data_IF_752259188518
#
_entry.id   IF_752259188518
#
_cell.length_a   1.000
_cell.length_b   1.000
_cell.length_c   1.000
_cell.angle_alpha   90.00
_cell.angle_beta   90.00
_cell.angle_gamma   90.00
#
_symmetry.space_group_name_H-M   'P 1'
#
loop_
_entity.id
_entity.type
_entity.pdbx_description
1 polymer ?
#
# COMPACT_ATOMS: atom_id res chain seq x y z
N UNK A 1 2.96 20.38 20.30
CA UNK A 1 2.37 19.93 19.27
C UNK A 1 2.83 18.12 18.80
N UNK A 2 2.32 17.84 18.61
CA UNK A 2 2.50 15.89 18.81
C UNK A 2 3.89 15.27 17.99
N UNK A 3 4.38 15.06 19.01
CA UNK A 3 5.60 14.41 18.17
C UNK A 3 5.24 13.06 17.45
N UNK A 4 5.11 13.42 16.39
CA UNK A 4 5.22 12.14 14.92
C UNK A 4 6.56 11.53 15.83
N UNK A 5 5.89 10.06 16.05
CA UNK A 5 7.00 9.02 16.91
C UNK A 5 8.01 9.01 15.17
N UNK A 6 8.78 9.32 15.34
CA UNK A 6 10.15 9.16 14.17
C UNK A 6 10.51 8.09 14.31
N UNK A 7 9.50 6.37 14.58
CA UNK A 7 10.34 5.62 14.52
C UNK A 7 10.86 4.99 12.89
N UNK A 8 10.77 5.88 11.99
CA UNK A 8 11.58 5.63 10.56
C UNK A 8 12.49 6.62 10.32
N UNK A 9 11.97 8.40 10.83
CA UNK A 9 12.85 9.29 10.36
C UNK A 9 14.05 9.51 10.87
N UNK A 10 14.87 8.62 11.39
CA UNK A 10 16.60 8.74 11.10
C UNK A 10 16.92 7.06 11.34
N UNK A 11 17.06 6.55 10.44
CA UNK A 11 17.98 5.53 9.74
C UNK A 11 19.67 5.97 10.39
N UNK A 12 20.36 5.93 11.16
CA UNK A 12 21.33 6.55 11.18
C UNK A 12 22.49 6.60 9.95
N UNK A 13 22.50 5.95 8.88
CA UNK A 13 22.66 5.49 7.77
C UNK A 13 22.57 6.30 6.90
N UNK A 14 21.12 6.89 7.16
CA UNK A 14 20.28 8.09 5.58
C UNK A 14 21.26 9.03 6.27
N UNK A 15 21.47 9.48 7.28
CA UNK A 15 21.96 11.35 7.23
C UNK A 15 23.50 11.03 7.12
N UNK A 16 23.77 9.75 7.26
CA UNK A 16 25.27 9.92 7.22
C UNK A 16 25.90 9.65 5.33
N UNK A 17 24.86 9.71 4.81
CA UNK A 17 25.23 8.94 3.24
C UNK A 17 24.61 10.64 2.78
N UNK A 18 24.37 11.38 3.30
CA UNK A 18 24.36 13.13 2.67
C UNK A 18 25.61 13.28 2.68
N UNK A 19 25.81 14.28 2.00
CA UNK A 19 26.61 15.02 1.70
C UNK A 19 26.68 16.24 2.56
N UNK A 20 27.71 16.56 3.28
CA UNK A 20 28.04 17.16 4.52
C UNK A 20 27.14 18.94 3.92
N UNK A 21 27.74 19.38 2.61
CA UNK A 21 27.70 20.82 2.44
C UNK A 21 25.71 20.64 2.50
N UNK A 22 25.38 19.89 1.71
CA UNK A 22 24.19 19.97 1.24
C UNK A 22 22.96 19.79 2.66
N UNK A 23 23.98 18.86 3.42
CA UNK A 23 22.96 18.44 4.88
C UNK A 23 23.02 20.33 5.65
N UNK A 24 24.02 20.65 5.92
CA UNK A 24 24.41 22.31 6.52
C UNK A 24 23.41 23.11 5.55
N UNK A 25 23.27 22.80 4.53
CA UNK A 25 22.35 24.00 3.61
C UNK A 25 20.91 23.87 4.25
N UNK A 26 20.74 22.33 4.35
CA UNK A 26 19.61 21.91 4.71
C UNK A 26 18.66 21.99 6.38
N UNK A 27 19.76 22.00 7.32
CA UNK A 27 19.75 22.58 8.62
C UNK A 27 19.77 23.79 8.84
N UNK A 28 20.45 24.97 8.00
CA UNK A 28 20.48 26.54 8.25
C UNK A 28 18.83 26.80 7.87
N UNK A 29 18.35 26.19 7.41
CA UNK A 29 16.04 26.66 7.63
C UNK A 29 15.67 26.89 8.75
N UNK A 30 16.39 25.81 9.36
CA UNK A 30 16.06 25.00 11.00
C UNK A 30 17.33 25.92 12.20
N UNK A 31 17.63 27.02 11.62
CA UNK A 31 19.03 27.45 12.65
C UNK A 31 18.08 27.90 14.16
N UNK A 32 17.29 28.78 14.21
CA UNK A 32 16.56 28.67 15.28
C UNK A 32 15.98 27.63 16.67
N UNK A 33 15.33 26.56 15.61
CA UNK A 33 15.23 25.11 16.10
C UNK A 33 16.52 24.72 17.11
N UNK A 34 17.72 24.48 15.85
CA UNK A 34 18.95 23.62 15.95
C UNK A 34 19.56 24.27 16.91
N UNK A 35 19.73 25.52 17.11
CA UNK A 35 20.03 26.65 18.37
C UNK A 35 19.58 26.15 19.79
N UNK A 36 18.31 26.52 19.80
CA UNK A 36 17.35 25.80 21.20
C UNK A 36 17.84 24.51 21.48
N UNK A 37 17.92 23.66 20.44
CA UNK A 37 18.39 22.34 20.86
C UNK A 37 19.82 22.01 21.59
N UNK A 38 20.37 23.25 21.74
CA UNK A 38 22.07 22.90 21.62
C UNK A 38 22.84 22.35 20.73
N UNK A 39 22.22 22.38 19.42
CA UNK A 39 23.21 21.95 18.56
C UNK A 39 23.70 23.41 17.36
N UNK A 40 25.12 22.94 17.92
CA UNK A 40 25.67 24.57 16.28
C UNK A 40 26.35 23.69 15.46
N UNK A 41 25.42 24.14 14.45
CA UNK A 41 25.41 24.00 13.07
C UNK A 41 26.87 24.46 12.26
N UNK A 42 27.72 23.59 12.03
CA UNK A 42 29.20 23.94 11.40
C UNK A 42 29.11 25.45 10.78
N UNK A 43 30.11 25.96 10.97
CA UNK A 43 30.14 27.70 9.96
C UNK A 43 30.95 26.91 8.77
N UNK A 44 30.79 26.35 7.81
CA UNK A 44 31.20 26.40 6.75
C UNK A 44 31.17 24.97 5.80
N UNK A 45 31.61 24.73 4.84
CA UNK A 45 31.60 23.74 3.99
C UNK A 45 32.43 22.67 4.27
N UNK A 46 32.62 22.79 5.56
CA UNK A 46 33.79 21.26 5.96
C UNK A 46 32.79 20.12 6.53
N UNK A 47 33.01 18.48 6.67
CA UNK A 47 32.97 17.58 7.20
C UNK A 47 32.54 17.69 8.49
N UNK A 48 31.25 17.25 9.04
CA UNK A 48 30.89 17.29 10.54
C UNK A 48 31.91 16.19 10.81
N UNK A 49 32.13 16.71 12.04
CA UNK A 49 33.06 15.32 13.11
C UNK A 49 32.01 14.28 13.27
N UNK A 50 32.51 13.73 13.91
CA UNK A 50 31.31 12.24 14.58
C UNK A 50 30.84 12.51 15.44
N UNK A 51 31.30 13.29 16.66
CA UNK A 51 30.37 14.16 17.44
C UNK A 51 29.58 14.64 16.93
N UNK A 52 29.89 15.63 15.93
CA UNK A 52 28.70 16.42 15.63
C UNK A 52 27.35 15.80 15.07
N UNK A 53 28.27 14.52 14.33
CA UNK A 53 27.01 13.52 13.90
C UNK A 53 26.06 12.63 14.78
N UNK A 54 26.69 12.76 15.87
CA UNK A 54 25.91 11.70 16.84
C UNK A 54 25.17 12.95 17.63
N UNK A 55 25.45 13.92 17.93
CA UNK A 55 24.30 14.90 18.44
C UNK A 55 23.21 15.12 17.22
N UNK A 56 23.11 15.63 16.46
CA UNK A 56 22.52 15.72 15.51
C UNK A 56 21.77 14.37 15.47
N UNK A 57 22.10 13.35 14.99
CA UNK A 57 21.01 11.85 15.36
C UNK A 57 20.27 12.16 16.51
N UNK A 58 21.06 12.56 18.08
CA UNK A 58 20.28 12.59 19.16
C UNK A 58 19.15 13.65 18.84
N UNK A 59 19.31 14.82 18.69
CA UNK A 59 18.26 15.56 18.56
C UNK A 59 17.30 15.69 17.24
N UNK A 60 17.49 14.62 16.16
CA UNK A 60 16.48 13.86 15.53
C UNK A 60 15.97 12.63 15.91
N UNK A 61 16.85 11.88 16.64
CA UNK A 61 15.87 10.60 17.14
C UNK A 61 15.21 11.44 18.72
N UNK A 62 15.49 12.75 19.25
CA UNK A 62 14.52 13.08 20.39
C UNK A 62 13.80 14.33 19.99
N UNK A 63 12.60 14.17 18.87
CA UNK A 63 11.90 15.18 18.90
C UNK A 63 10.91 15.79 19.83
N UNK A 64 10.89 16.79 19.84
CA UNK A 64 9.60 17.60 20.73
C UNK A 64 8.66 18.27 20.46
N UNK A 65 8.10 19.31 21.11
CA UNK A 65 6.71 19.95 20.48
C UNK A 65 7.30 21.03 20.26
N UNK A 66 8.35 21.54 19.83
CA UNK A 66 8.87 22.98 19.23
C UNK A 66 9.79 22.24 18.08
N UNK A 67 9.59 21.11 17.29
CA UNK A 67 10.24 20.13 16.29
C UNK A 67 9.46 21.07 15.19
N UNK A 68 9.58 21.90 14.19
CA UNK A 68 9.00 22.62 13.01
C UNK A 68 8.60 21.03 12.22
N UNK A 69 7.00 20.94 11.84
CA UNK A 69 6.74 20.35 10.91
C UNK A 69 7.26 20.00 9.86
N UNK A 70 7.68 21.32 8.86
CA UNK A 70 8.17 21.24 7.67
C UNK A 70 9.92 20.55 7.78
N UNK A 71 10.54 20.28 9.19
CA UNK A 71 11.49 18.79 8.94
C UNK A 71 11.03 18.17 9.24
N UNK A 72 10.40 17.81 9.80
CA UNK A 72 9.72 16.29 9.93
C UNK A 72 9.20 15.39 8.94
N UNK A 73 8.25 16.81 7.70
CA UNK A 73 8.35 16.26 6.68
C UNK A 73 9.09 15.99 5.92
N UNK A 74 9.94 16.74 5.60
CA UNK A 74 11.02 16.97 4.99
C UNK A 74 12.05 15.46 5.06
N UNK A 75 12.38 14.98 6.40
CA UNK A 75 13.38 13.91 6.64
C UNK A 75 12.09 12.73 6.40
N UNK A 76 11.48 12.70 7.04
CA UNK A 76 10.30 11.56 6.42
C UNK A 76 10.52 11.05 4.81
N UNK A 77 10.03 12.06 3.96
CA UNK A 77 9.90 12.03 2.66
C UNK A 77 11.69 11.47 2.09
N UNK A 78 12.64 11.81 2.44
CA UNK A 78 14.14 12.22 2.19
C UNK A 78 14.71 10.59 2.48
N UNK A 79 14.20 10.13 3.58
CA UNK A 79 14.30 9.21 4.47
C UNK A 79 13.34 7.83 3.18
N UNK A 80 12.16 7.99 3.14
CA UNK A 80 11.56 7.26 2.41
C UNK A 80 11.83 7.17 0.87
N UNK A 81 12.17 7.97 0.21
CA UNK A 81 13.33 8.13 -1.01
C UNK A 81 14.68 7.63 -1.28
N UNK A 82 15.15 7.72 0.15
CA UNK A 82 16.92 7.48 -0.13
C UNK A 82 16.92 5.68 -0.02
N UNK A 83 16.49 5.37 -1.48
CA UNK A 83 17.17 4.03 -1.87
C UNK A 83 17.27 3.71 -3.55
N UNK A 84 17.41 3.05 -4.22
CA UNK A 84 17.66 2.89 -5.01
C UNK A 84 16.56 3.38 -6.03
N UNK A 85 15.57 2.55 -5.76
CA UNK A 85 14.12 2.73 -6.22
C UNK A 85 13.78 4.21 -6.43
N UNK A 86 13.66 4.83 -5.41
CA UNK A 86 13.51 6.31 -5.22
C UNK A 86 14.34 7.11 -6.01
N UNK A 87 15.77 6.99 -6.17
CA UNK A 87 16.69 7.52 -7.03
C UNK A 87 16.36 8.06 -8.26
N UNK A 88 16.03 6.52 -9.00
CA UNK A 88 15.16 7.01 -10.11
C UNK A 88 14.22 7.25 -10.42
N UNK A 89 13.50 6.98 -9.50
CA UNK A 89 11.68 7.69 -9.98
C UNK A 89 12.14 9.12 -9.24
N UNK A 90 13.07 9.74 -8.79
CA UNK A 90 13.55 10.83 -8.95
C UNK A 90 13.94 11.65 -9.80
N UNK A 91 15.39 11.00 -10.74
CA UNK A 91 15.73 11.43 -11.62
C UNK A 91 14.70 11.51 -12.70
N UNK A 92 13.74 10.40 -12.88
CA UNK A 92 12.76 10.81 -14.03
C UNK A 92 11.91 12.07 -13.54
N UNK A 93 11.36 12.36 -12.35
CA UNK A 93 10.71 12.91 -12.02
C UNK A 93 11.38 14.53 -12.32
N UNK A 94 13.18 14.64 -11.89
CA UNK A 94 14.05 15.93 -12.16
C UNK A 94 13.67 16.34 -13.76
N UNK A 95 14.12 15.29 -14.81
CA UNK A 95 13.98 15.18 -16.18
C UNK A 95 12.90 15.66 -16.15
N UNK A 96 11.51 14.99 -16.06
CA UNK A 96 10.18 15.64 -16.33
C UNK A 96 10.12 17.07 -16.31
N UNK A 97 10.50 17.55 -15.08
CA UNK A 97 10.07 18.89 -14.70
C UNK A 97 11.12 19.85 -15.07
N UNK A 98 12.29 19.53 -15.93
CA UNK A 98 13.43 20.40 -16.48
C UNK A 98 14.19 20.40 -15.44
N UNK A 99 14.23 19.88 -14.36
CA UNK A 99 15.32 20.37 -13.06
C UNK A 99 17.10 20.17 -13.85
N UNK A 100 17.79 21.03 -13.61
CA UNK A 100 19.04 20.51 -13.95
C UNK A 100 19.78 20.38 -13.15
N UNK A 101 20.09 19.23 -12.76
CA UNK A 101 20.89 17.96 -11.99
C UNK A 101 22.39 18.60 -12.47
N UNK A 102 23.61 19.04 -11.52
CA UNK A 102 24.62 19.52 -11.71
C UNK A 102 25.35 18.04 -12.47
N UNK A 103 25.99 18.15 -13.42
CA UNK A 103 26.63 16.98 -13.72
C UNK A 103 27.88 16.27 -13.64
N UNK A 104 28.76 17.24 -13.02
CA UNK A 104 30.01 17.00 -12.49
C UNK A 104 29.91 16.15 -10.69
N UNK A 105 28.58 16.20 -11.02
CA UNK A 105 28.52 15.47 -8.97
C UNK A 105 27.80 14.19 -8.75
N UNK A 106 28.03 13.12 -7.98
CA UNK A 106 28.19 12.09 -7.97
C UNK A 106 26.64 12.19 -6.35
N UNK A 107 25.62 11.78 -7.05
CA UNK A 107 24.49 11.62 -6.09
C UNK A 107 24.51 10.85 -5.51
N UNK A 108 23.75 10.11 -4.14
CA UNK A 108 23.77 9.44 -3.77
C UNK A 108 22.08 9.13 -3.17
N UNK A 109 21.62 8.30 -3.46
CA UNK A 109 19.85 8.26 -3.03
C UNK A 109 19.15 9.49 -2.50
N UNK A 110 20.06 9.41 -1.22
CA UNK A 110 19.51 10.53 -0.03
C UNK A 110 20.28 11.84 -0.05
N UNK A 111 21.55 12.20 -1.22
CA UNK A 111 21.79 13.47 -1.34
C UNK A 111 20.63 13.79 -2.66
N UNK A 112 20.57 13.14 -3.69
CA UNK A 112 19.47 13.27 -4.46
C UNK A 112 18.00 14.05 -3.60
N UNK A 113 17.25 12.91 -3.02
CA UNK A 113 16.24 13.28 -2.16
C UNK A 113 16.54 14.82 -1.43
N UNK A 114 17.66 14.95 -0.98
CA UNK A 114 17.72 16.45 -0.35
C UNK A 114 17.53 17.37 -1.09
N UNK A 115 18.43 17.29 -2.29
CA UNK A 115 18.77 17.91 -3.49
C UNK A 115 17.48 18.21 -3.94
N UNK A 116 16.20 17.77 -4.22
CA UNK A 116 15.37 17.89 -4.88
C UNK A 116 13.89 18.87 -3.58
N UNK A 117 14.47 18.18 -2.52
CA UNK A 117 13.47 18.93 -1.17
C UNK A 117 13.95 20.47 -1.14
N UNK A 118 15.18 20.80 -1.43
CA UNK A 118 15.84 22.16 -1.72
C UNK A 118 15.45 23.12 -2.34
N UNK A 119 15.27 22.60 -3.71
CA UNK A 119 14.76 22.98 -4.88
C UNK A 119 13.35 22.94 -4.52
N UNK A 120 12.64 22.27 -4.76
CA UNK A 120 11.21 21.98 -4.76
C UNK A 120 10.29 20.34 -4.17
N UNK A 121 9.81 20.89 -3.04
CA UNK A 121 9.65 19.91 -2.14
C UNK A 121 8.45 19.44 -2.46
N UNK A 122 7.26 19.81 -3.71
CA UNK A 122 6.66 19.22 -4.07
C UNK A 122 6.44 18.45 -5.40
N UNK A 123 8.04 18.42 -6.08
CA UNK A 123 8.31 17.35 -7.18
C UNK A 123 8.79 16.00 -6.01
N UNK A 124 9.48 16.03 -5.08
CA UNK A 124 10.11 14.58 -3.86
C UNK A 124 8.41 14.02 -3.71
N UNK A 125 7.63 15.11 -3.10
CA UNK A 125 6.47 14.33 -2.53
C UNK A 125 5.38 13.37 -3.67
N UNK A 126 5.19 14.00 -4.76
CA UNK A 126 4.51 13.34 -6.00
C UNK A 126 5.73 12.47 -6.58
N UNK A 127 7.04 12.47 -6.80
CA UNK A 127 7.73 10.73 -7.22
C UNK A 127 7.62 9.76 -5.71
N UNK A 128 7.33 10.39 -4.52
CA UNK A 128 6.89 9.89 -3.47
C UNK A 128 5.88 9.07 -2.99
N UNK A 129 4.61 9.63 -3.65
CA UNK A 129 3.32 9.43 -3.80
C UNK A 129 3.49 8.42 -5.11
N UNK A 130 3.88 8.19 -6.03
CA UNK A 130 4.13 7.82 -7.51
C UNK A 130 4.54 6.49 -7.34
N UNK A 131 5.47 6.50 -6.49
CA UNK A 131 5.90 5.38 -5.74
C UNK A 131 5.19 4.23 -4.72
N UNK A 132 4.14 5.26 -3.68
CA UNK A 132 3.11 4.55 -2.75
C UNK A 132 2.23 3.62 -4.27
N UNK A 133 1.88 4.79 -4.72
CA UNK A 133 0.47 4.09 -5.90
C UNK A 133 1.24 2.57 -6.49
N UNK A 134 2.27 2.46 -6.72
CA UNK A 134 2.97 1.71 -7.54
C UNK A 134 3.32 0.00 -6.42
N UNK A 135 3.29 0.27 -5.33
CA UNK A 135 3.70 -0.85 -4.30
C UNK A 135 2.45 -2.13 -4.38
N UNK A 136 3.18 -2.95 -4.39
CA UNK A 136 2.18 -4.58 -4.02
C UNK A 136 1.22 -4.49 -2.69
N UNK A 137 0.59 -4.66 -2.89
CA UNK A 137 -1.02 -4.58 -1.99
C UNK A 137 -1.91 -5.76 -2.39
N UNK A 138 -2.72 -5.80 -0.84
CA UNK A 138 -3.93 -6.48 -0.77
C UNK A 138 -4.94 -5.57 -1.10
N UNK A 139 -5.93 -5.60 -2.70
CA UNK A 139 -6.71 -5.28 -3.03
C UNK A 139 -7.90 -6.06 -3.14
N UNK A 140 -8.91 -4.74 -2.55
CA UNK A 140 -10.73 -5.66 -2.98
C UNK A 140 -10.88 -5.70 -4.91
N UNK A 141 -11.51 -6.26 -5.17
CA UNK A 141 -11.86 -5.95 -6.45
C UNK A 141 -13.01 -6.09 -6.90
N UNK A 142 -13.60 -5.07 -7.47
CA UNK A 142 -15.16 -4.45 -7.43
C UNK A 142 -15.61 -4.34 -9.07
N UNK A 143 -16.19 -5.06 -9.83
CA UNK A 143 -16.62 -5.43 -11.26
C UNK A 143 -17.84 -4.54 -11.56
N UNK A 144 -17.64 -3.63 -12.39
CA UNK A 144 -19.22 -3.25 -13.12
C UNK A 144 -19.70 -4.18 -13.42
N UNK A 145 -21.31 -4.16 -12.97
CA UNK A 145 -22.37 -4.82 -13.05
C UNK A 145 -22.91 -4.91 -14.35
N UNK A 146 -22.36 -3.56 -15.15
CA UNK A 146 -22.61 -4.22 -16.50
C UNK A 146 -20.88 -4.47 -17.46
N UNK A 147 -21.17 -5.11 -18.19
CA UNK A 147 -20.12 -5.52 -19.20
C UNK A 147 -20.06 -4.58 -19.86
N UNK A 148 -20.60 -3.23 -20.54
CA UNK A 148 -19.67 -2.31 -21.41
C UNK A 148 -20.63 -0.91 -20.46
N UNK A 149 -19.91 -0.27 -19.60
CA UNK A 149 -21.04 0.65 -18.63
C UNK A 149 -20.78 1.65 -20.03
N UNK A 150 -21.85 2.43 -19.30
CA UNK A 150 -21.92 4.26 -20.07
C UNK A 150 -20.23 4.85 -19.46
N UNK A 151 -19.80 5.63 -20.65
CA UNK A 151 -18.80 6.42 -20.88
C UNK A 151 -18.39 7.01 -19.40
N UNK A 152 -17.67 6.47 -18.34
CA UNK A 152 -16.86 7.01 -16.99
C UNK A 152 -17.18 8.35 -17.48
N UNK A 153 -17.62 9.64 -16.23
CA UNK A 153 -17.54 11.35 -16.24
C UNK A 153 -15.66 11.35 -16.11
N UNK A 154 -15.65 12.60 -16.77
CA UNK A 154 -14.31 13.01 -17.65
C UNK A 154 -13.62 13.23 -15.64
N UNK A 155 -12.51 13.28 -15.50
CA UNK A 155 -12.18 13.50 -13.62
C UNK A 155 -11.78 14.97 -14.33
N UNK A 156 -11.92 15.91 -12.80
CA UNK A 156 -12.26 17.31 -13.60
C UNK A 156 -11.88 17.84 -11.60
N UNK A 157 -11.33 18.76 -11.94
CA UNK A 157 -10.95 19.65 -10.47
C UNK A 157 -12.28 19.38 -9.59
N UNK A 158 -12.98 19.83 -10.50
CA UNK A 158 -14.73 20.18 -9.62
C UNK A 158 -15.27 18.82 -8.98
N UNK A 159 -14.58 17.63 -9.97
CA UNK A 159 -14.75 15.93 -9.36
C UNK A 159 -13.95 15.79 -8.11
N UNK A 160 -12.68 16.43 -8.16
CA UNK A 160 -11.81 15.79 -7.10
C UNK A 160 -12.10 16.56 -6.05
N UNK A 161 -12.73 17.86 -5.97
CA UNK A 161 -13.12 18.33 -4.87
C UNK A 161 -14.60 18.34 -4.31
N UNK A 162 -16.00 17.54 -5.03
CA UNK A 162 -16.59 16.42 -4.41
C UNK A 162 -16.26 15.16 -3.79
N UNK A 163 -15.30 14.61 -4.59
CA UNK A 163 -15.04 13.30 -4.25
C UNK A 163 -14.04 13.55 -2.63
N UNK A 164 -13.02 14.52 -2.31
CA UNK A 164 -12.65 15.41 -0.99
C UNK A 164 -13.71 15.42 -0.18
N UNK A 165 -14.87 16.14 -0.67
CA UNK A 165 -15.95 16.69 0.10
C UNK A 165 -16.61 15.22 0.69
N UNK A 166 -17.04 14.39 0.17
CA UNK A 166 -17.29 13.02 0.60
C UNK A 166 -17.07 12.19 1.54
N UNK A 167 -15.77 12.25 1.09
CA UNK A 167 -14.74 11.51 1.83
C UNK A 167 -14.09 12.13 3.61
N UNK A 168 -14.74 13.64 3.38
CA UNK A 168 -14.43 14.22 4.95
C UNK A 168 -15.80 14.50 5.59
N UNK A 169 -17.06 14.14 4.74
CA UNK A 169 -18.48 13.63 5.68
C UNK A 169 -18.37 12.78 6.03
N UNK A 170 -17.61 11.19 5.39
CA UNK A 170 -17.72 10.18 5.51
C UNK A 170 -16.92 9.50 6.98
N UNK A 171 -15.56 10.64 6.73
CA UNK A 171 -14.65 10.14 8.01
C UNK A 171 -15.23 11.14 9.26
N UNK A 172 -16.09 12.56 9.27
CA UNK A 172 -16.19 12.92 10.33
C UNK A 172 -17.37 12.26 10.82
N UNK A 173 -18.66 11.25 10.28
CA UNK A 173 -19.35 10.51 10.58
C UNK A 173 -18.58 9.27 11.31
N UNK A 174 -17.40 8.90 11.65
CA UNK A 174 -16.18 7.92 11.73
C UNK A 174 -16.13 8.71 13.04
N UNK A 175 -15.77 10.09 13.84
CA UNK A 175 -14.75 10.58 14.59
C UNK A 175 -13.33 10.66 14.08
N UNK A 176 -13.42 10.88 12.93
CA UNK A 176 -11.89 10.92 12.30
C UNK A 176 -11.93 12.66 11.60
N UNK A 177 -10.80 12.86 11.66
CA UNK A 177 -10.75 14.15 10.99
C UNK A 177 -11.19 14.59 9.61
N UNK A 178 -12.30 15.68 9.27
CA UNK A 178 -12.83 15.92 8.21
C UNK A 178 -11.33 16.77 7.14
N UNK A 179 -10.55 16.06 6.71
CA UNK A 179 -9.33 16.52 6.24
C UNK A 179 -8.67 15.44 5.30
N UNK A 180 -9.29 15.50 3.67
CA UNK A 180 -8.72 14.68 2.74
C UNK A 180 -8.10 15.53 1.62
N UNK A 181 -6.86 15.00 1.27
CA UNK A 181 -6.20 14.53 0.21
C UNK A 181 -6.03 13.67 -1.15
N UNK A 182 -6.45 13.80 -2.08
CA UNK A 182 -6.90 13.16 -3.48
C UNK A 182 -5.96 13.49 -4.44
N UNK A 183 -5.14 12.88 -5.04
CA UNK A 183 -4.51 12.59 -5.82
C UNK A 183 -4.48 11.97 -6.71
N UNK A 184 -4.46 11.93 -8.00
CA UNK A 184 -4.93 11.11 -9.37
C UNK A 184 -3.40 10.94 -10.02
N UNK A 185 -3.21 9.45 -10.47
CA UNK A 185 -2.53 9.22 -11.29
C UNK A 185 -3.00 8.34 -12.47
N UNK A 186 -2.64 8.66 -13.72
CA UNK A 186 -2.65 7.54 -15.21
C UNK A 186 -1.64 6.61 -15.46
N UNK A 187 -2.00 5.69 -15.85
CA UNK A 187 -0.96 4.31 -16.11
C UNK A 187 -1.60 3.51 -17.07
N UNK A 188 -1.66 3.88 -18.18
CA UNK A 188 -2.37 3.01 -19.50
C UNK A 188 -3.94 3.51 -19.13
N UNK A 189 -4.37 2.11 -19.05
CA UNK A 189 -5.76 1.99 -18.83
C UNK A 189 -6.38 2.37 -17.35
N UNK A 190 -4.93 2.31 -16.13
CA UNK A 190 -5.61 2.30 -14.68
C UNK A 190 -5.63 3.79 -14.30
N UNK A 191 -6.33 4.24 -13.44
CA UNK A 191 -6.46 5.88 -12.99
C UNK A 191 -6.62 5.14 -11.39
N UNK A 192 -5.70 5.71 -10.98
CA UNK A 192 -5.25 5.72 -9.60
C UNK A 192 -5.47 6.69 -8.74
N UNK A 193 -6.81 6.67 -7.48
CA UNK A 193 -6.80 7.52 -6.62
C UNK A 193 -5.92 7.07 -5.30
N UNK A 194 -5.04 8.56 -5.13
CA UNK A 194 -4.35 8.17 -3.58
C UNK A 194 -5.08 8.92 -3.04
N UNK A 195 -5.89 8.39 -1.86
CA UNK A 195 -6.90 8.99 -0.80
C UNK A 195 -5.58 9.14 0.47
N UNK A 196 -5.36 10.85 1.11
CA UNK A 196 -4.62 10.93 2.41
C UNK A 196 -5.94 11.10 2.84
N UNK A 197 -5.79 10.37 4.31
CA UNK A 197 -7.02 10.83 5.40
C UNK A 197 -6.48 10.36 6.84
N UNK A 198 -7.07 11.59 7.35
CA UNK A 198 -6.37 10.72 8.92
C UNK A 198 -7.40 9.64 9.83
N UNK A 199 -6.51 8.98 10.60
CA UNK A 199 -6.73 7.92 10.86
C UNK A 199 -7.61 8.12 12.39
N UNK A 200 -8.26 7.10 13.14
CA UNK A 200 -8.57 7.51 14.59
C UNK A 200 -7.77 8.01 15.71
N UNK A 201 -8.23 8.65 16.24
CA UNK A 201 -7.82 9.49 17.27
C UNK A 201 -6.44 8.72 17.98
N UNK A 202 -5.96 8.79 18.38
CA UNK A 202 -4.68 7.82 19.13
C UNK A 202 -4.65 8.40 20.44
N UNK A 203 -4.81 7.51 21.54
CA UNK A 203 -4.29 8.27 23.01
C UNK A 203 -3.33 7.13 23.20
N UNK A 204 -1.74 7.83 23.83
CA UNK A 204 -0.96 6.53 24.29
C UNK A 204 0.12 7.10 24.69
N UNK A 205 1.47 6.93 25.83
CA UNK A 205 2.27 7.27 26.38
C UNK A 205 3.45 7.74 25.13
N UNK A 206 4.05 8.68 25.01
CA UNK A 206 5.10 9.13 24.96
C UNK A 206 6.15 9.65 25.86
N UNK A 207 7.40 9.56 24.94
CA UNK A 207 8.33 10.10 25.86
C UNK A 207 8.77 11.60 25.06
N UNK A 208 8.32 12.28 26.10
CA UNK A 208 8.64 13.77 26.13
C UNK A 208 9.54 14.64 27.16
N UNK A 209 10.49 14.80 26.92
CA UNK A 209 11.87 15.97 27.33
C UNK A 209 12.05 14.46 29.02
N UNK A 210 12.36 13.38 28.10
CA UNK A 210 13.04 12.27 29.08
C UNK A 210 11.96 12.23 30.14
N UNK A 211 10.59 12.16 30.10
CA UNK A 211 9.33 11.74 30.96
C UNK A 211 8.46 11.17 30.14
N UNK A 212 7.84 9.79 30.34
CA UNK A 212 6.80 9.41 30.05
C UNK A 212 5.08 10.44 30.74
N UNK A 213 4.61 10.70 28.95
CA UNK A 213 3.47 11.01 28.98
C UNK A 213 2.45 11.01 28.33
N UNK A 214 1.30 11.19 28.76
CA UNK A 214 0.16 10.96 27.49
C UNK A 214 -0.13 12.30 26.68
N UNK A 215 0.11 11.34 25.38
CA UNK A 215 -0.36 12.45 24.01
C UNK A 215 -1.31 11.57 23.61
N UNK A 216 -2.27 12.73 22.73
CA UNK A 216 -3.67 12.68 22.27
C UNK A 216 -2.89 13.30 20.51
N UNK A 217 -2.83 12.36 19.72
CA UNK A 217 -2.58 12.73 17.94
C UNK A 217 -3.52 12.02 17.63
N UNK A 218 -3.42 12.50 15.69
CA UNK A 218 -4.35 12.16 14.98
C UNK A 218 -3.07 11.03 13.79
N UNK A 219 -3.12 10.17 13.82
CA UNK A 219 -2.18 9.58 12.33
C UNK A 219 -2.68 9.43 11.27
N UNK A 220 -1.58 10.14 10.31
CA UNK A 220 -1.83 10.22 8.86
C UNK A 220 -2.12 8.66 8.61
N UNK A 221 -3.26 8.52 7.42
CA UNK A 221 -3.00 6.90 6.71
C UNK A 221 -3.89 7.59 5.27
N UNK A 222 -3.58 6.73 4.57
CA UNK A 222 -4.17 6.43 3.15
C UNK A 222 -5.10 5.51 2.80
N UNK A 223 -5.60 5.39 1.51
CA UNK A 223 -6.60 4.61 0.81
C UNK A 223 -6.23 4.64 -0.66
N UNK A 224 -6.33 3.59 -1.55
CA UNK A 224 -5.74 3.55 -2.73
C UNK A 224 -7.00 2.71 -3.43
N UNK A 225 -7.52 3.85 -4.47
CA UNK A 225 -8.93 3.43 -5.33
C UNK A 225 -8.35 3.48 -6.60
N UNK A 226 -7.86 2.10 -7.31
CA UNK A 226 -7.72 2.11 -8.91
C UNK A 226 -8.86 1.51 -9.62
N UNK A 227 -9.00 2.38 -10.78
CA UNK A 227 -10.22 1.87 -11.54
C UNK A 227 -10.02 1.79 -13.52
N UNK A 228 -9.69 0.96 -13.36
CA UNK A 228 -9.56 0.15 -15.33
C UNK A 228 -10.53 0.99 -16.44
N UNK A 229 -10.08 1.49 -16.81
CA UNK A 229 -10.48 2.11 -18.13
C UNK A 229 -11.13 1.00 -19.19
N UNK A 230 -10.55 0.07 -19.07
CA UNK A 230 -10.92 -0.98 -20.68
C UNK A 230 -11.61 -2.08 -20.20
N UNK A 231 -11.17 -2.28 -18.58
CA UNK A 231 -12.34 -3.31 -17.90
C UNK A 231 -13.08 -2.46 -16.38
N UNK A 232 -14.27 -2.34 -17.08
CA UNK A 232 -14.97 -1.00 -15.87
C UNK A 232 -14.52 -1.89 -14.53
N UNK A 233 -13.76 -1.60 -13.70
CA UNK A 233 -13.42 -2.33 -12.48
C UNK A 233 -12.69 -1.61 -11.45
N UNK A 234 -13.11 -1.33 -10.05
CA UNK A 234 -12.21 -1.02 -9.34
C UNK A 234 -11.26 -1.81 -8.20
N UNK A 235 -10.26 -1.68 -8.04
CA UNK A 235 -9.61 -2.23 -6.96
C UNK A 235 -9.49 -1.34 -6.23
N UNK A 236 -10.18 -1.55 -4.51
CA UNK A 236 -9.70 -0.65 -3.56
C UNK A 236 -8.81 -1.57 -2.51
N UNK A 237 -7.96 -0.47 -2.20
CA UNK A 237 -6.97 -1.35 -1.14
C UNK A 237 -7.34 0.26 -0.07
N UNK A 238 -7.77 -0.16 1.36
CA UNK A 238 -8.35 0.08 2.14
C UNK A 238 -8.56 -0.75 3.10
N UNK A 239 -8.28 -0.18 4.72
CA UNK A 239 -8.50 -1.05 5.55
C UNK A 239 -9.88 -1.86 6.29
N UNK A 240 -10.79 -0.82 5.95
CA UNK A 240 -12.14 -1.46 6.81
C UNK A 240 -13.15 -1.65 5.24
N UNK A 241 -14.02 -2.94 5.59
CA UNK A 241 -14.58 -3.11 4.70
C UNK A 241 -16.27 -2.17 4.69
N UNK A 242 -16.28 -1.04 5.37
CA UNK A 242 -17.32 0.39 4.98
C UNK A 242 -16.61 1.38 4.26
N UNK A 243 -15.23 1.14 4.20
CA UNK A 243 -14.53 2.44 3.51
C UNK A 243 -14.69 1.81 1.91
N UNK A 244 -14.41 0.33 2.34
CA UNK A 244 -14.66 -0.13 0.60
C UNK A 244 -15.67 -0.10 -0.22
N UNK A 245 -16.55 -0.15 0.76
CA UNK A 245 -18.44 -0.45 0.29
C UNK A 245 -18.86 1.62 0.07
N UNK A 246 -17.85 2.26 0.64
CA UNK A 246 -18.05 3.77 0.42
C UNK A 246 -17.46 4.41 -0.66
N UNK A 247 -16.14 3.56 -1.17
CA UNK A 247 -15.61 4.07 -2.24
C UNK A 247 -16.28 3.32 -3.36
N UNK A 248 -16.62 2.11 -3.30
CA UNK A 248 -17.77 1.87 -4.60
C UNK A 248 -18.92 2.31 -4.96
N UNK A 249 -19.94 2.77 -3.50
CA UNK A 249 -20.69 4.18 -3.87
C UNK A 249 -20.39 5.03 -4.37
N UNK A 250 -19.40 5.95 -4.10
CA UNK A 250 -19.30 7.24 -4.16
C UNK A 250 -18.19 7.53 -5.61
N UNK A 251 -17.52 6.48 -6.10
CA UNK A 251 -16.82 6.28 -7.37
C UNK A 251 -17.74 5.85 -8.71
N UNK A 252 -18.74 4.98 -8.31
CA UNK A 252 -19.95 4.66 -8.94
C UNK A 252 -21.26 5.95 -9.09
N UNK A 253 -21.32 6.35 -8.28
CA UNK A 253 -22.26 8.01 -8.45
C UNK A 253 -21.36 9.27 -9.09
N UNK A 254 -20.09 9.23 -8.98
CA UNK A 254 -19.24 10.21 -9.72
C UNK A 254 -19.34 9.77 -10.76
N UNK A 255 -18.63 8.65 -11.03
CA UNK A 255 -18.47 8.42 -12.98
C UNK A 255 -19.59 8.21 -13.77
N UNK A 256 -20.91 7.31 -12.68
CA UNK A 256 -21.85 6.46 -13.75
C UNK A 256 -22.73 7.14 -13.08
N UNK A 257 -23.01 8.02 -12.04
CA UNK A 257 -24.97 8.27 -11.70
C UNK A 257 -25.24 7.27 -10.98
N UNK A 258 -24.61 6.30 -10.77
CA UNK A 258 -25.40 5.18 -10.17
C UNK A 258 -24.64 4.25 -8.86
N UNK A 259 -24.69 4.61 -7.15
CA UNK A 259 -24.15 4.31 -6.50
C UNK A 259 -23.87 2.63 -6.75
N UNK A 260 -24.65 1.38 -6.75
CA UNK A 260 -24.68 0.26 -7.02
C UNK A 260 -24.15 -0.63 -8.04
N UNK A 261 -23.39 0.81 -8.99
CA UNK A 261 -22.66 -0.11 -10.02
C UNK A 261 -21.55 -0.97 -10.20
N UNK A 262 -21.37 -1.12 -8.98
CA UNK A 262 -20.12 -1.99 -8.23
C UNK A 262 -20.22 -3.10 -7.22
N UNK A 263 -20.91 -4.08 -7.33
CA UNK A 263 -21.66 -4.92 -6.31
C UNK A 263 -20.49 -5.40 -5.81
N UNK A 264 -20.50 -6.20 -4.30
CA UNK A 264 -19.69 -6.45 -3.10
C UNK A 264 -19.37 -8.27 -3.77
N UNK A 265 -19.95 -8.51 -5.29
CA UNK A 265 -20.20 -9.77 -5.28
C UNK A 265 -18.72 -10.74 -5.70
N UNK A 266 -18.68 -12.49 -5.71
CA UNK A 266 -17.59 -12.83 -5.30
C UNK A 266 -16.71 -12.49 -7.13
N UNK A 267 -15.89 -12.07 -7.18
CA UNK A 267 -14.82 -12.16 -8.46
C UNK A 267 -13.94 -12.83 -8.45
N UNK A 268 -13.19 -13.46 -7.87
CA UNK A 268 -12.17 -14.83 -7.69
C UNK A 268 -13.09 -15.93 -7.46
N UNK A 269 -13.18 -17.17 -8.06
CA UNK A 269 -13.23 -18.53 -8.23
C UNK A 269 -12.18 -19.48 -8.00
N UNK A 270 -11.74 -19.73 -7.30
CA UNK A 270 -10.74 -20.87 -6.78
C UNK A 270 -10.93 -22.73 -7.36
N UNK A 271 -12.02 -22.37 -7.80
CA UNK A 271 -12.60 -23.76 -8.60
C UNK A 271 -11.67 -24.73 -9.53
N UNK A 272 -11.47 -23.61 -10.37
CA UNK A 272 -10.88 -23.69 -10.94
C UNK A 272 -9.35 -24.58 -10.93
N UNK A 273 -8.80 -24.57 -9.81
CA UNK A 273 -8.02 -25.40 -9.90
C UNK A 273 -7.73 -26.70 -9.51
N UNK A 274 -9.30 -26.98 -9.41
CA UNK A 274 -9.51 -28.55 -9.03
C UNK A 274 -10.45 -28.74 -10.22
N UNK A 275 -10.43 -28.31 -10.97
CA UNK A 275 -10.88 -28.51 -12.51
C UNK A 275 -9.89 -28.43 -13.12
N UNK A 276 -8.88 -27.87 -13.18
CA UNK A 276 -7.55 -27.93 -13.99
C UNK A 276 -6.34 -28.98 -13.55
N UNK A 277 -6.70 -28.69 -12.37
CA UNK A 277 -5.49 -29.27 -11.50
C UNK A 277 -3.92 -29.35 -11.77
N UNK A 278 -2.66 -29.83 -11.90
CA UNK A 278 -1.45 -29.20 -12.11
C UNK A 278 -1.93 -28.02 -13.93
N UNK A 279 -2.26 -28.27 -14.72
CA UNK A 279 -2.81 -27.20 -15.97
C UNK A 279 -3.29 -26.07 -15.22
N UNK A 280 -3.43 -25.44 -14.00
CA UNK A 280 -3.71 -24.18 -13.88
C UNK A 280 -2.57 -23.58 -13.64
N UNK A 281 -0.97 -24.27 -13.84
CA UNK A 281 0.20 -23.31 -13.65
C UNK A 281 0.77 -23.10 -15.33
N UNK A 282 0.01 -23.64 -16.56
CA UNK A 282 -0.62 -22.61 -17.87
C UNK A 282 0.12 -21.38 -17.54
N UNK A 283 0.92 -20.47 -18.51
CA UNK A 283 0.68 -19.28 -19.24
C UNK A 283 -0.30 -19.06 -19.51
N UNK A 284 -0.87 -19.99 -20.59
CA UNK A 284 -1.70 -19.98 -21.30
C UNK A 284 -1.57 -18.78 -22.61
N UNK A 285 0.42 -18.29 -23.09
CA UNK A 285 0.76 -17.42 -23.63
C UNK A 285 0.37 -16.28 -23.52
N UNK A 286 0.30 -15.96 -22.26
CA UNK A 286 0.38 -14.65 -21.53
C UNK A 286 1.40 -13.67 -21.92
N UNK A 287 1.90 -13.01 -22.50
CA UNK A 287 2.90 -11.77 -22.88
C UNK A 287 3.41 -11.82 -21.22
N UNK A 288 4.58 -12.03 -20.77
CA UNK A 288 5.54 -11.49 -19.75
C UNK A 288 5.78 -12.48 -18.83
N UNK A 289 4.47 -13.58 -18.99
CA UNK A 289 5.11 -14.92 -18.25
C UNK A 289 5.98 -15.82 -18.35
N UNK A 290 6.91 -16.44 -17.82
CA UNK A 290 7.50 -17.18 -18.04
C UNK A 290 7.15 -18.89 -17.54
N UNK A 291 6.80 -18.37 -16.39
CA UNK A 291 6.34 -20.18 -15.49
C UNK A 291 5.44 -19.60 -14.55
N UNK A 292 4.68 -20.12 -13.88
CA UNK A 292 3.78 -20.12 -13.04
C UNK A 292 3.97 -21.75 -11.91
N UNK A 293 3.86 -21.67 -10.63
CA UNK A 293 4.16 -22.50 -9.34
C UNK A 293 3.00 -22.15 -8.42
N UNK A 294 1.95 -23.14 -8.14
CA UNK A 294 1.20 -23.42 -7.29
C UNK A 294 1.86 -23.74 -5.90
N UNK A 295 1.78 -22.65 -5.04
CA UNK A 295 2.84 -23.22 -3.66
C UNK A 295 2.20 -23.14 -2.63
N UNK A 296 1.24 -22.71 -2.36
CA UNK A 296 0.32 -22.81 -1.05
C UNK A 296 -1.23 -22.61 -1.85
N UNK A 297 -1.83 -23.63 -0.63
CA UNK A 297 -2.97 -23.61 -0.91
C UNK A 297 -3.64 -23.58 0.52
N UNK A 298 -5.02 -22.84 0.99
CA UNK A 298 -6.13 -22.87 2.24
C UNK A 298 -7.38 -23.44 1.68
N UNK A 299 -7.12 -24.60 2.65
CA UNK A 299 -8.64 -25.83 2.39
C UNK A 299 -9.51 -25.29 3.84
N UNK A 300 -10.55 -25.25 3.30
CA UNK A 300 -12.09 -25.08 4.63
C UNK A 300 -12.73 -26.26 4.36
N UNK A 301 -12.57 -27.40 5.29
CA UNK A 301 -13.12 -28.13 6.00
C UNK A 301 -14.75 -27.51 6.50
N UNK A 302 -15.92 -27.74 6.25
CA UNK A 302 -17.28 -27.03 6.60
C UNK A 302 -17.14 -28.21 7.87
N UNK A 303 -17.78 -28.29 9.03
CA UNK A 303 -17.84 -28.10 9.99
C UNK A 303 -18.19 -27.96 11.25
N UNK A 304 -18.33 -28.02 12.76
CA UNK A 304 -18.39 -27.80 14.01
C UNK A 304 -17.35 -28.59 14.89
N UNK A 305 -16.18 -28.28 14.80
CA UNK A 305 -15.51 -26.57 14.54
C UNK A 305 -15.15 -26.93 13.38
N UNK A 306 -15.27 -25.59 12.34
CA UNK A 306 -14.35 -25.38 11.21
C UNK A 306 -13.16 -25.39 11.12
N UNK A 307 -13.06 -26.39 10.47
CA UNK A 307 -10.85 -26.41 10.47
C UNK A 307 -10.14 -26.27 8.83
N UNK A 308 -9.36 -25.32 9.05
CA UNK A 308 -8.78 -24.44 8.03
C UNK A 308 -7.07 -25.11 7.73
N UNK A 309 -7.00 -26.24 6.81
CA UNK A 309 -6.06 -26.64 6.72
C UNK A 309 -4.86 -26.50 5.72
N UNK A 310 -3.70 -25.68 6.03
CA UNK A 310 -3.12 -25.24 4.87
C UNK A 310 -1.95 -25.96 4.23
N UNK A 311 -1.68 -26.36 2.96
CA UNK A 311 -0.87 -27.44 2.15
C UNK A 311 0.42 -25.94 1.49
N UNK A 312 1.30 -26.14 2.06
CA UNK A 312 3.01 -25.44 1.09
C UNK A 312 4.09 -25.98 0.99
N UNK A 313 4.25 -26.03 0.02
CA UNK A 313 5.59 -26.44 -1.11
C UNK A 313 5.95 -25.42 -2.08
N UNK A 314 7.56 -25.56 -2.58
CA UNK A 314 7.80 -25.21 -3.64
C UNK A 314 7.22 -25.43 -4.60
N UNK A 315 6.49 -26.68 -5.02
CA UNK A 315 5.72 -27.40 -5.76
C UNK A 315 5.10 -27.98 -5.31
N UNK A 316 3.84 -27.06 -5.39
CA UNK A 316 2.71 -27.97 -4.53
C UNK A 316 2.09 -29.72 -5.09
N UNK A 317 1.89 -29.64 -6.27
CA UNK A 317 1.49 -30.73 -6.95
C UNK A 317 2.20 -31.76 -6.56
N UNK A 318 3.45 -31.61 -7.30
CA UNK A 318 4.65 -32.64 -7.09
C UNK A 318 4.70 -33.47 -5.19
N UNK A 319 4.46 -32.63 -4.59
CA UNK A 319 4.18 -32.79 -3.03
C UNK A 319 3.12 -33.28 -2.60
N UNK A 320 2.18 -32.94 -3.23
CA UNK A 320 0.23 -33.61 -2.93
C UNK A 320 0.91 -35.40 -3.57
N UNK A 321 1.30 -35.59 -5.02
CA UNK A 321 1.56 -36.87 -5.90
C UNK A 321 2.52 -37.75 -4.76
N UNK A 322 3.37 -37.07 -3.88
CA UNK A 322 4.48 -37.81 -3.82
C UNK A 322 4.00 -38.41 -2.40
N UNK A 323 2.93 -38.01 -1.51
CA UNK A 323 2.56 -38.64 -0.40
C UNK A 323 1.04 -39.48 -0.84
N UNK A 324 0.90 -39.09 -1.74
CA UNK A 324 -0.59 -40.23 -1.90
C UNK A 324 -1.68 -38.96 -1.27
N UNK A 325 -1.74 -37.64 -1.46
CA UNK A 325 -2.55 -36.90 -1.48
C UNK A 325 -3.12 -35.95 -1.79
N UNK A 326 -4.48 -36.45 -2.11
CA UNK A 326 -5.61 -34.98 -3.31
C UNK A 326 -5.51 -33.96 -2.45
N UNK A 327 -6.33 -33.25 -3.20
CA UNK A 327 -7.14 -31.80 -2.95
C UNK A 327 -8.16 -32.39 -2.48
N UNK A 328 -9.23 -32.53 -1.25
CA UNK A 328 -9.97 -32.93 -0.89
C UNK A 328 -11.23 -33.03 -1.14
N UNK A 329 -11.89 -34.11 -1.76
CA UNK A 329 -13.24 -33.44 -2.57
C UNK A 329 -14.45 -32.65 -1.48
N UNK A 330 -14.34 -32.82 -0.25
CA UNK A 330 -15.41 -32.35 0.26
C UNK A 330 -14.58 -30.68 1.36
N UNK A 331 -13.42 -30.41 0.44
CA UNK A 331 -12.72 -29.16 1.44
C UNK A 331 -12.98 -28.42 0.14
N UNK A 332 -13.33 -26.79 0.56
CA UNK A 332 -13.49 -25.42 -0.70
C UNK A 332 -12.11 -24.84 -0.53
N UNK A 333 -11.70 -24.81 -1.32
CA UNK A 333 -10.34 -23.46 -1.75
C UNK A 333 -10.54 -22.16 -1.25
N UNK A 334 -10.17 -22.02 -0.32
CA UNK A 334 -10.71 -20.04 0.12
C UNK A 334 -9.14 -19.21 -0.37
N UNK A 335 -8.38 -19.90 -0.20
CA UNK A 335 -7.11 -19.08 -0.71
C UNK A 335 -5.77 -19.84 -1.52
N UNK A 336 -5.49 -19.30 -2.31
CA UNK A 336 -4.41 -20.21 -3.35
C UNK A 336 -3.00 -19.17 -3.49
N UNK A 337 -1.92 -19.27 -3.27
CA UNK A 337 -0.69 -18.63 -3.78
C UNK A 337 0.03 -19.28 -4.98
N UNK A 338 0.18 -18.31 -5.64
CA UNK A 338 0.98 -18.63 -7.14
C UNK A 338 2.12 -17.92 -6.99
N UNK A 339 3.53 -18.62 -7.27
CA UNK A 339 4.85 -17.81 -7.76
C UNK A 339 4.81 -17.54 -9.33
N UNK A 340 4.91 -16.43 -9.80
CA UNK A 340 5.39 -16.51 -11.23
C UNK A 340 6.37 -16.02 -11.12
N UNK A 341 7.79 -16.59 -12.05
CA UNK A 341 8.82 -16.16 -13.21
C UNK A 341 8.55 -15.45 -14.10
N UNK A 342 8.56 -14.24 -13.96
CA UNK A 342 8.51 -13.06 -15.17
C UNK A 342 9.44 -13.52 -16.20
N UNK A 343 9.17 -13.30 -17.76
CA UNK A 343 10.58 -13.07 -18.71
C UNK A 343 11.98 -12.35 -18.52
N UNK A 344 11.86 -11.31 -17.50
CA UNK A 344 12.77 -10.60 -16.63
C UNK A 344 13.43 -11.64 -15.66
N UNK A 345 13.26 -12.54 -15.38
CA UNK A 345 13.98 -13.14 -14.17
C UNK A 345 13.37 -13.10 -13.38
N UNK A 346 12.45 -11.98 -12.80
CA UNK A 346 11.78 -11.99 -11.91
C UNK A 346 10.98 -12.46 -11.11
N UNK A 347 10.83 -12.97 -10.18
CA UNK A 347 9.54 -13.56 -9.39
C UNK A 347 9.10 -12.94 -7.74
N UNK A 348 7.38 -13.22 -8.59
CA UNK A 348 6.22 -12.83 -7.90
C UNK A 348 5.62 -13.49 -7.54
N UNK A 349 5.18 -13.17 -6.11
CA UNK A 349 3.86 -14.30 -5.53
C UNK A 349 2.29 -13.73 -5.50
N UNK A 350 1.65 -14.28 -5.93
CA UNK A 350 0.03 -13.82 -6.04
C UNK A 350 -0.36 -14.60 -4.65
N UNK A 351 -1.33 -13.74 -3.52
CA UNK A 351 -2.34 -14.64 -3.19
C UNK A 351 -3.52 -14.21 -3.26
N UNK A 352 -4.19 -15.19 -4.31
CA UNK A 352 -5.99 -15.32 -4.12
C UNK A 352 -6.81 -15.71 -3.25
N UNK A 353 -7.87 -14.65 -2.88
CA UNK A 353 -8.64 -15.40 -1.30
C UNK A 353 -9.94 -15.43 -2.54
N UNK A 354 -10.63 -16.66 -2.15
CA UNK A 354 -11.77 -16.86 -3.04
C UNK A 354 -13.05 -15.84 -2.10
N UNK A 355 -13.73 -14.71 -3.46
CA UNK A 355 -14.59 -13.83 -3.21
C UNK A 355 -13.69 -12.60 -4.20
N UNK A 356 -13.17 -11.46 -3.50
CA UNK A 356 -12.29 -10.51 -4.17
C UNK A 356 -11.60 -10.19 -3.82
N UNK A 357 -10.51 -10.62 -3.26
CA UNK A 357 -9.12 -9.92 -2.59
C UNK A 357 -7.73 -10.50 -3.28
N UNK A 358 -7.35 -9.87 -3.50
CA UNK A 358 -5.75 -10.43 -4.14
C UNK A 358 -4.48 -9.66 -3.63
N UNK A 359 -3.60 -10.56 -3.22
CA UNK A 359 -2.43 -9.77 -2.50
C UNK A 359 -1.25 -9.87 -3.33
N UNK A 360 -0.42 -9.01 -3.55
CA UNK A 360 1.04 -9.12 -4.32
C UNK A 360 1.83 -9.30 -3.30
N UNK A 361 3.38 -9.50 -3.51
CA UNK A 361 4.58 -9.29 -2.45
C UNK A 361 5.47 -8.54 -3.33
N UNK A 362 4.89 -8.09 -4.53
CA UNK A 362 6.64 -7.40 -5.40
C UNK A 362 5.97 -6.31 -5.79
N UNK A 363 6.61 -4.86 -6.12
CA UNK A 363 6.25 -3.88 -6.93
C UNK A 363 7.14 -3.53 -8.61
N UNK A 364 5.75 -4.89 -9.04
CA UNK A 364 5.55 -4.66 -10.20
C UNK A 364 4.77 -4.29 -11.10
N UNK A 365 4.64 -4.53 -12.42
CA UNK A 365 3.19 -4.59 -13.40
C UNK A 365 2.65 -5.83 -12.78
N UNK A 366 1.48 -5.64 -12.38
CA UNK A 366 0.84 -6.96 -11.76
C UNK A 366 -0.55 -7.32 -13.24
N UNK A 367 -0.33 -6.54 -14.20
CA UNK A 367 -1.28 -7.10 -15.67
C UNK A 367 -0.80 -8.12 -16.18
N UNK A 368 0.19 -8.73 -16.57
CA UNK A 368 0.40 -9.93 -16.69
C UNK A 368 -0.32 -11.41 -15.74
N UNK A 369 0.05 -11.07 -14.90
CA UNK A 369 -0.85 -11.78 -13.58
C UNK A 369 -2.22 -11.53 -13.79
N UNK A 370 -3.00 -10.42 -13.89
CA UNK A 370 -4.09 -10.26 -13.94
C UNK A 370 -4.95 -10.42 -15.46
N UNK A 371 -4.32 -10.54 -16.19
CA UNK A 371 -4.33 -11.18 -17.92
C UNK A 371 -4.83 -13.01 -17.67
N UNK A 372 -3.76 -13.41 -16.85
CA UNK A 372 -3.82 -14.81 -16.74
C UNK A 372 -5.05 -15.04 -16.18
N UNK A 373 -5.19 -14.67 -14.86
CA UNK A 373 -5.67 -15.11 -14.06
C UNK A 373 -7.60 -14.50 -14.44
N UNK A 374 -7.46 -13.80 -15.70
CA UNK A 374 -8.55 -13.61 -16.92
C UNK A 374 -8.96 -14.97 -17.59
N UNK A 375 -7.79 -15.02 -18.47
CA UNK A 375 -7.47 -16.34 -19.23
C UNK A 375 -8.00 -17.77 -19.01
N UNK A 376 -7.06 -17.59 -18.05
CA UNK A 376 -7.39 -19.12 -16.64
C UNK A 376 -8.74 -19.44 -16.19
N UNK A 377 -9.57 -18.03 -15.75
CA UNK A 377 -10.55 -18.35 -15.44
C UNK A 377 -10.67 -18.29 -13.58
N UNK A 378 -9.67 -17.90 -12.98
CA UNK A 378 -9.41 -17.59 -11.86
C UNK A 378 -10.74 -16.35 -11.30
N UNK A 379 -9.99 -15.08 -12.05
CA UNK A 379 -10.83 -14.09 -12.19
C UNK A 379 -11.98 -14.26 -13.07
N UNK A 380 -13.14 -13.97 -12.83
CA UNK A 380 -14.85 -14.45 -13.00
C UNK A 380 -14.70 -13.72 -14.48
N UNK A 381 -14.85 -13.92 -15.80
CA UNK A 381 -15.73 -13.46 -16.64
C UNK A 381 -17.53 -13.45 -16.10
N UNK A 382 -18.35 -12.46 -16.68
CA UNK A 382 -19.75 -12.40 -16.25
C UNK A 382 -20.47 -13.49 -16.94
N UNK A 383 -20.34 -14.43 -16.07
CA UNK A 383 -21.90 -15.32 -16.42
C UNK A 383 -22.24 -15.22 -14.89
N UNK A 384 -23.52 -15.79 -14.28
CA UNK A 384 -24.59 -16.20 -13.66
C UNK A 384 -24.14 -15.81 -12.13
N UNK A 385 -24.80 -14.89 -11.81
CA UNK A 385 -25.20 -14.48 -10.38
C UNK A 385 -25.30 -15.86 -9.62
N UNK A 386 -24.84 -16.58 -8.34
CA UNK A 386 -24.89 -17.24 -7.60
C UNK A 386 -25.47 -16.11 -6.50
N UNK A 387 -26.87 -16.26 -5.78
CA UNK A 387 -26.97 -15.36 -4.64
C UNK A 387 -25.95 -15.08 -3.55
N UNK A 388 -25.67 -13.92 -3.25
CA UNK A 388 -24.65 -14.53 -1.93
C UNK A 388 -25.27 -14.48 -0.71
N UNK A 389 -24.05 -15.60 -0.22
CA UNK A 389 -24.29 -16.16 1.06
C UNK A 389 -23.77 -15.74 2.04
N UNK A 390 -24.58 -15.26 2.67
CA UNK A 390 -24.67 -14.08 3.73
C UNK A 390 -23.98 -14.51 4.42
N UNK A 391 -23.22 -15.66 4.80
CA UNK A 391 -22.62 -16.18 5.75
C UNK A 391 -20.82 -16.07 5.36
N UNK A 392 -20.56 -16.34 4.43
CA UNK A 392 -19.21 -16.06 3.85
C UNK A 392 -18.47 -14.81 4.11
N UNK A 393 -19.28 -13.63 3.88
CA UNK A 393 -18.89 -12.47 3.82
C UNK A 393 -17.92 -12.09 5.60
N UNK A 394 -18.29 -12.85 7.04
CA UNK A 394 -17.57 -12.71 8.22
C UNK A 394 -16.47 -13.76 8.39
N UNK A 395 -16.31 -14.74 7.58
CA UNK A 395 -15.20 -15.43 7.52
C UNK A 395 -13.95 -14.89 7.01
N UNK A 396 -14.38 -14.30 5.74
CA UNK A 396 -12.86 -13.96 5.02
C UNK A 396 -12.69 -12.24 5.32
N UNK A 397 -13.53 -11.62 6.13
CA UNK A 397 -13.06 -10.15 6.38
C UNK A 397 -12.06 -10.09 7.67
N UNK A 398 -11.26 -10.84 8.18
CA UNK A 398 -10.61 -10.92 8.89
C UNK A 398 -9.70 -12.12 9.86
N UNK A 399 -8.70 -12.51 8.74
CA UNK A 399 -7.73 -13.96 9.11
C UNK A 399 -7.19 -13.70 10.16
N UNK A 400 -7.57 -12.69 11.09
CA UNK A 400 -6.73 -12.69 12.46
C UNK A 400 -7.50 -12.13 13.58
N UNK A 401 -9.00 -12.51 13.33
CA UNK A 401 -9.82 -12.74 14.42
C UNK A 401 -10.15 -14.15 15.52
N UNK A 402 -9.04 -14.92 14.75
CA UNK A 402 -9.35 -16.52 15.51
C UNK A 402 -8.43 -16.55 16.66
N UNK A 403 -7.77 -15.26 16.78
CA UNK A 403 -6.62 -15.44 17.64
C UNK A 403 -7.17 -14.86 19.00
N UNK A 404 -7.98 -14.31 19.38
CA UNK A 404 -8.92 -13.55 20.66
C UNK A 404 -9.92 -13.98 21.42
N UNK A 405 -10.48 -14.98 20.87
CA UNK A 405 -11.67 -15.56 21.80
C UNK A 405 -11.41 -16.85 22.61
N UNK A 406 -9.78 -16.15 22.90
CA UNK A 406 -9.97 -17.97 23.95
C UNK A 406 -8.89 -17.39 25.45
N UNK A 407 -9.35 -16.44 25.97
CA UNK A 407 -8.46 -15.70 27.13
C UNK A 407 -9.70 -14.85 28.24
N UNK A 408 -10.79 -15.32 28.41
CA UNK A 408 -12.21 -14.69 28.85
C UNK A 408 -13.04 -15.69 29.54
N UNK A 409 -12.62 -16.54 29.87
CA UNK A 409 -13.28 -17.62 30.98
C UNK A 409 -12.51 -18.66 31.84
N UNK A 410 -11.33 -18.29 32.64
CA UNK A 410 -11.64 -18.80 33.72
C UNK A 410 -10.33 -18.38 34.81
N UNK A 411 -11.43 -17.18 36.12
CA UNK A 411 -11.07 -17.37 37.30
C UNK A 411 -11.94 -16.00 38.03
N UNK A 412 -12.60 -17.36 38.40
CA UNK A 412 -13.67 -17.38 39.87
C UNK A 412 -13.42 -18.89 40.21
N UNK A 413 -12.29 -18.69 41.49
CA UNK A 413 -12.29 -19.54 42.86
C UNK A 413 -11.05 -19.26 43.43
#
# INVERSE_FOLDING_TARGET
MPTLKLTHVTKPYTLSSIHPQRLNQFLRHFVDYFKRRGFAIPAGEGAFTQEQFHELIRVFNSPNADTPTELTEALFHIDEMACSKGMEALLLAASKARIQLPEDEKFTPADLALHLWLIRPSLLKDAYVEQIVKKPRSFNYYRHRDIVPSRPRKITDKLIVTLQSKIDEFNLARRRVAVSRVSVYEFGDDLAFLILRGDPMHRGEVLQRGNWVFATWQPAGYDLVIYNRKIPELRIHASLKGEQVFYCKTFGRLFFDDEDCFPSSQHFSLERIDELGEDIQSPLGVDGIERITLIKIALLEQGEPTLITEHKSAKLFEALKVRDRCLQPNARIVSATFRFLMLDDSEVAVTVYSGNIATFNRDRDCRPIEDWMTAIGIKLAMQETHAPNKTLENALSNPNAAGHAANLATRTA
#
